data_IF_098769197560
#
_entry.id   IF_098769197560
#
_cell.length_a   1.000
_cell.length_b   1.000
_cell.length_c   1.000
_cell.angle_alpha   90.00
_cell.angle_beta   90.00
_cell.angle_gamma   90.00
#
_symmetry.space_group_name_H-M   'P 1'
#
loop_
_entity.id
_entity.type
_entity.pdbx_description
1 polymer ?
#
# COMPACT_ATOMS: atom_id res chain seq x y z
N UNK A 1 -14.35 -2.01 7.51
CA UNK A 1 -13.13 -3.23 7.77
C UNK A 1 -12.09 -2.50 6.62
N UNK A 2 -12.63 -2.01 5.72
CA UNK A 2 -11.44 -1.46 4.76
C UNK A 2 -10.86 -0.20 5.30
N UNK A 3 -11.86 1.09 5.72
CA UNK A 3 -10.89 1.95 6.34
C UNK A 3 -9.82 1.81 7.22
N UNK A 4 -9.87 0.61 8.13
CA UNK A 4 -8.90 0.06 8.97
C UNK A 4 -7.99 -0.32 7.91
N UNK A 5 -7.78 -1.19 6.76
CA UNK A 5 -6.94 -1.36 5.73
C UNK A 5 -6.14 -0.39 5.52
N UNK A 6 -6.57 0.51 4.93
CA UNK A 6 -5.90 1.95 4.24
C UNK A 6 -5.31 2.44 5.70
N UNK A 7 -5.59 3.25 6.64
CA UNK A 7 -4.96 3.16 7.73
C UNK A 7 -3.72 2.33 8.17
N UNK A 8 -3.92 0.93 7.89
CA UNK A 8 -2.50 0.19 8.58
C UNK A 8 -1.57 0.14 7.23
N UNK A 9 -1.78 0.53 5.69
CA UNK A 9 -1.28 0.52 4.67
C UNK A 9 -0.43 2.14 5.09
N UNK A 10 -1.00 2.93 5.13
CA UNK A 10 -0.49 4.44 4.98
C UNK A 10 0.25 5.12 6.42
N UNK A 11 0.17 4.11 7.24
CA UNK A 11 0.62 4.63 9.13
C UNK A 11 2.24 3.95 9.33
N UNK A 12 3.37 4.43 9.59
CA UNK A 12 4.48 3.94 9.47
C UNK A 12 3.92 2.75 10.55
N UNK A 13 5.02 1.88 10.51
CA UNK A 13 5.44 0.95 11.87
C UNK A 13 6.22 1.40 12.74
N UNK A 14 5.62 1.51 14.00
CA UNK A 14 6.34 1.45 15.53
C UNK A 14 7.22 0.37 15.73
N UNK A 15 8.00 0.26 16.53
CA UNK A 15 8.97 -0.88 16.80
C UNK A 15 8.16 -1.76 18.06
N UNK A 16 7.87 -3.11 17.94
CA UNK A 16 7.06 -4.11 18.68
C UNK A 16 7.99 -4.56 19.70
N UNK A 17 7.78 -4.45 21.36
CA UNK A 17 8.55 -5.95 21.74
C UNK A 17 8.80 -7.10 21.72
N UNK A 18 8.27 -7.38 20.90
CA UNK A 18 7.88 -8.83 20.03
C UNK A 18 8.88 -9.04 19.24
N UNK A 19 9.74 -7.77 18.97
CA UNK A 19 10.46 -8.52 17.64
C UNK A 19 11.78 -7.50 18.12
N UNK A 20 11.90 -7.43 19.31
CA UNK A 20 12.73 -6.93 19.70
C UNK A 20 14.21 -7.06 18.91
N UNK A 21 14.69 -7.30 18.41
CA UNK A 21 15.93 -7.39 17.16
C UNK A 21 15.90 -6.77 16.18
N UNK A 22 14.47 -6.90 15.94
CA UNK A 22 14.06 -5.94 14.13
C UNK A 22 14.13 -4.51 14.89
N UNK A 23 14.75 -3.58 14.09
CA UNK A 23 14.22 -2.81 13.70
C UNK A 23 12.83 -2.49 12.92
N UNK A 24 11.52 -2.48 13.06
CA UNK A 24 10.96 -2.48 12.38
C UNK A 24 10.99 -1.26 11.68
N UNK A 25 11.22 -0.13 12.30
CA UNK A 25 10.80 1.46 11.10
C UNK A 25 12.02 1.29 10.21
N UNK A 26 12.98 0.96 10.35
CA UNK A 26 14.05 0.90 9.13
C UNK A 26 13.66 0.09 8.42
N UNK A 27 13.06 -1.29 8.92
CA UNK A 27 12.75 -2.50 7.86
C UNK A 27 11.54 -1.72 7.12
N UNK A 28 10.38 -1.23 7.82
CA UNK A 28 9.35 -0.04 6.76
C UNK A 28 9.81 0.91 5.71
N UNK A 29 10.60 1.70 6.17
CA UNK A 29 11.76 2.40 5.25
C UNK A 29 11.99 1.88 3.95
N UNK A 30 12.64 0.21 4.74
CA UNK A 30 13.35 -0.23 2.98
C UNK A 30 12.30 -0.89 2.46
N UNK A 31 11.06 -1.02 3.17
CA UNK A 31 9.88 -1.73 2.06
C UNK A 31 9.77 -0.42 1.33
N UNK A 32 9.30 0.73 1.60
CA UNK A 32 8.65 1.93 1.39
C UNK A 32 9.66 2.20 0.38
N UNK A 33 11.27 1.95 0.03
CA UNK A 33 12.40 2.81 -1.00
C UNK A 33 11.91 2.03 -1.89
N UNK A 34 12.24 0.24 -1.80
CA UNK A 34 12.62 -0.81 -2.39
C UNK A 34 11.82 -1.70 -2.81
N UNK A 35 10.74 -1.73 -2.33
CA UNK A 35 9.96 -2.76 -2.51
C UNK A 35 9.49 -2.75 -3.81
N UNK A 36 8.62 -1.76 -4.54
CA UNK A 36 8.38 -1.48 -5.84
C UNK A 36 9.44 -2.31 -6.97
N UNK A 37 10.69 -1.87 -6.54
CA UNK A 37 11.93 -2.44 -7.23
C UNK A 37 11.98 -3.88 -7.45
N UNK A 38 11.68 -4.82 -6.46
CA UNK A 38 11.73 -6.08 -6.58
C UNK A 38 11.12 -6.70 -7.53
N UNK A 39 9.60 -6.24 -7.99
CA UNK A 39 8.88 -6.70 -9.08
C UNK A 39 9.02 -5.81 -10.60
N UNK A 40 9.30 -4.48 -10.42
CA UNK A 40 9.54 -3.51 -11.75
C UNK A 40 11.04 -3.90 -12.29
N UNK A 41 11.46 -5.08 -12.25
CA UNK A 41 12.50 -5.71 -13.01
C UNK A 41 12.74 -6.29 -14.49
N UNK A 42 13.51 -6.67 -15.43
CA UNK A 42 13.19 -7.62 -16.63
C UNK A 42 13.30 -9.11 -16.05
N UNK A 43 13.37 -9.41 -14.96
CA UNK A 43 13.68 -10.79 -14.59
C UNK A 43 12.06 -11.58 -14.16
N UNK A 44 11.68 -10.38 -12.89
CA UNK A 44 10.29 -10.77 -12.95
C UNK A 44 9.41 -11.98 -13.43
N UNK A 45 9.31 -11.79 -14.39
CA UNK A 45 8.71 -13.01 -15.32
C UNK A 45 9.09 -14.46 -14.43
N UNK A 46 10.96 -14.55 -14.50
CA UNK A 46 10.86 -15.87 -13.90
C UNK A 46 10.88 -15.93 -12.42
N UNK A 47 11.27 -14.67 -11.21
CA UNK A 47 10.84 -14.89 -10.15
C UNK A 47 9.52 -15.40 -9.21
N UNK A 48 8.45 -14.78 -10.55
CA UNK A 48 7.11 -14.79 -10.77
C UNK A 48 6.93 -16.09 -10.56
N UNK A 49 7.57 -17.49 -11.65
CA UNK A 49 7.13 -18.32 -11.45
C UNK A 49 7.44 -19.71 -10.74
N UNK A 50 8.66 -18.84 -9.62
CA UNK A 50 9.68 -19.22 -8.58
C UNK A 50 8.61 -18.69 -7.20
N UNK A 51 7.05 -18.27 -7.22
CA UNK A 51 6.54 -17.80 -6.51
C UNK A 51 7.35 -17.03 -5.40
N UNK A 52 7.93 -15.89 -5.82
CA UNK A 52 8.77 -15.45 -4.76
C UNK A 52 7.40 -14.27 -4.42
N UNK A 53 6.68 -13.38 -5.41
CA UNK A 53 5.59 -12.82 -5.22
C UNK A 53 4.38 -13.19 -4.74
N UNK A 54 4.55 -14.94 -4.35
CA UNK A 54 3.10 -15.00 -3.58
C UNK A 54 2.72 -14.45 -2.84
N UNK A 55 3.49 -14.12 -1.42
CA UNK A 55 3.15 -13.11 -0.59
C UNK A 55 2.01 -11.96 -0.35
N UNK A 56 2.77 -11.11 -1.53
CA UNK A 56 2.38 -10.07 -2.25
C UNK A 56 0.87 -9.86 -2.63
N UNK A 57 0.70 -11.08 -3.51
CA UNK A 57 -0.29 -11.64 -4.39
C UNK A 57 -2.05 -11.74 -3.59
N UNK A 58 -1.52 -12.52 -2.24
CA UNK A 58 -2.01 -12.96 -1.14
C UNK A 58 -2.50 -12.03 -0.47
N UNK A 59 -1.65 -11.11 -0.12
CA UNK A 59 -2.32 -9.84 0.32
C UNK A 59 -3.12 -9.27 -0.50
N UNK A 60 -2.58 -8.78 -1.76
CA UNK A 60 -3.54 -7.94 -2.42
C UNK A 60 -5.03 -9.32 -2.97
N UNK A 61 -5.01 -10.13 -2.41
CA UNK A 61 -6.71 -11.17 -2.67
C UNK A 61 -7.30 -10.80 -1.64
N UNK A 62 -6.76 -10.85 -0.49
CA UNK A 62 -7.22 -10.57 0.38
C UNK A 62 -8.00 -9.12 0.95
N UNK A 63 -7.57 -8.51 0.33
CA UNK A 63 -7.73 -6.81 0.39
C UNK A 63 -8.69 -6.74 -1.37
N UNK A 64 -8.52 -7.27 -1.93
CA UNK A 64 -9.80 -7.73 -3.03
C UNK A 64 -10.61 -8.25 -2.89
N UNK A 65 -11.18 -9.22 -1.80
CA UNK A 65 -11.86 -9.87 -1.34
C UNK A 65 -12.99 -9.45 -0.49
N UNK A 66 -12.31 -8.14 0.48
CA UNK A 66 -12.84 -7.51 1.42
C UNK A 66 -13.41 -6.17 0.23
N UNK A 67 -13.04 -5.55 -0.46
CA UNK A 67 -13.75 -4.87 -1.88
C UNK A 67 -15.07 -5.26 -2.57
N UNK A 68 -14.86 -6.19 -3.09
CA UNK A 68 -15.69 -6.68 -3.30
C UNK A 68 -16.87 -7.42 -2.15
N UNK A 69 -16.99 -7.81 -0.98
CA UNK A 69 -17.88 -7.64 0.09
C UNK A 69 -18.17 -6.66 0.53
N UNK A 70 -17.59 -4.85 0.24
CA UNK A 70 -17.75 -3.91 0.59
C UNK A 70 -18.71 -3.23 -0.63
N UNK A 71 -18.43 -3.84 -1.90
CA UNK A 71 -19.26 -3.13 -3.31
C UNK A 71 -19.19 -4.46 -4.10
N UNK A 72 -19.91 -5.39 -4.23
CA UNK A 72 -20.39 -6.41 -4.92
C UNK A 72 -20.65 -6.03 -6.12
N UNK A 73 -20.53 -4.90 -7.00
CA UNK A 73 -21.07 -4.35 -7.90
C UNK A 73 -19.40 -4.02 -8.39
N UNK A 74 -18.62 -3.47 -8.00
CA UNK A 74 -17.41 -2.78 -8.04
C UNK A 74 -16.62 -3.60 -9.02
N UNK A 75 -16.32 -3.11 -10.24
CA UNK A 75 -15.98 -4.43 -11.50
C UNK A 75 -14.46 -4.56 -11.78
N UNK A 76 -13.61 -4.03 -10.77
CA UNK A 76 -11.79 -4.10 -10.52
C UNK A 76 -11.23 -3.83 -9.65
N UNK A 77 -12.02 -5.19 -7.95
CA UNK A 77 -11.14 -4.99 -6.59
C UNK A 77 -9.92 -5.37 -6.60
N UNK A 78 -9.61 -6.55 -7.38
CA UNK A 78 -7.94 -6.88 -7.50
C UNK A 78 -7.26 -5.58 -7.46
N UNK A 79 -7.34 -5.18 -8.72
CA UNK A 79 -6.75 -4.11 -9.28
C UNK A 79 -6.85 -2.89 -7.88
N UNK A 80 -7.91 -2.72 -7.39
CA UNK A 80 -8.13 -1.51 -6.68
C UNK A 80 -6.96 -1.95 -5.53
N UNK A 81 -7.02 -3.04 -5.01
CA UNK A 81 -6.36 -3.36 -4.00
C UNK A 81 -4.99 -3.07 -4.40
N UNK A 82 -4.31 -3.98 -4.79
CA UNK A 82 -2.61 -3.00 -5.16
C UNK A 82 -2.44 -1.89 -5.17
N UNK A 83 -3.51 -1.10 -6.38
CA UNK A 83 -2.92 0.27 -6.31
C UNK A 83 -3.18 1.23 -5.09
N UNK A 84 -4.12 0.53 -3.63
CA UNK A 84 -4.21 0.97 -2.89
C UNK A 84 -2.82 1.15 -1.76
N UNK A 85 -2.32 -0.32 -2.10
CA UNK A 85 -1.17 -0.53 -1.37
C UNK A 85 0.19 0.14 -1.93
N UNK A 86 0.33 0.18 -3.19
CA UNK A 86 1.50 0.99 -3.96
C UNK A 86 1.54 2.26 -3.72
N UNK A 87 -0.07 3.44 -3.61
CA UNK A 87 -0.16 4.48 -3.78
C UNK A 87 0.19 4.84 -2.18
N UNK A 88 -0.24 4.29 -1.18
CA UNK A 88 0.46 4.12 0.21
C UNK A 88 1.82 4.44 0.36
N UNK A 89 2.66 3.22 -0.35
CA UNK A 89 4.20 3.80 -0.18
C UNK A 89 4.50 4.60 -0.79
N UNK A 90 3.90 5.10 -2.23
CA UNK A 90 4.71 6.23 -3.38
C UNK A 90 4.12 7.44 -2.45
N UNK A 91 2.96 7.52 -1.89
CA UNK A 91 3.04 8.98 -1.18
C UNK A 91 3.89 9.43 -0.01
N UNK A 92 3.91 8.01 0.40
CA UNK A 92 5.25 8.57 1.61
C UNK A 92 6.34 8.59 1.05
N UNK A 93 6.72 7.81 0.07
CA UNK A 93 8.15 8.29 -0.22
C UNK A 93 8.06 9.74 -0.85
N UNK A 94 7.11 9.99 -1.69
CA UNK A 94 7.10 11.54 -2.72
C UNK A 94 7.10 12.53 -1.52
N UNK A 95 6.40 12.12 -0.39
CA UNK A 95 6.24 12.99 0.91
C UNK A 95 8.03 13.48 1.56
N UNK A 96 8.08 12.53 1.58
CA UNK A 96 10.06 12.52 1.98
C UNK A 96 10.98 13.01 0.99
N UNK A 97 10.82 12.48 -0.09
CA UNK A 97 12.11 12.42 -1.22
C UNK A 97 11.71 13.48 -2.49
N UNK A 98 10.64 13.47 -3.03
CA UNK A 98 9.97 14.17 -4.03
C UNK A 98 8.51 15.12 -3.93
N UNK A 99 9.02 16.03 -2.87
CA UNK A 99 7.99 16.65 -2.19
C UNK A 99 6.81 18.01 -3.39
N UNK A 100 7.15 17.53 -4.71
CA UNK A 100 6.41 18.17 -6.18
C UNK A 100 5.40 17.32 -6.56
N UNK A 101 5.41 16.04 -6.05
CA UNK A 101 5.03 14.95 -6.83
C UNK A 101 3.46 14.64 -6.14
N UNK A 102 3.42 15.63 -4.56
CA UNK A 102 2.60 15.08 -3.45
C UNK A 102 1.69 16.52 -3.01
N UNK A 103 0.32 16.52 -2.79
CA UNK A 103 0.14 17.77 -1.94
C UNK A 103 0.91 17.80 -0.13
N UNK A 104 1.16 16.27 -0.19
CA UNK A 104 1.84 16.17 2.01
C UNK A 104 2.89 16.78 1.72
N UNK A 105 3.69 17.29 0.87
CA UNK A 105 5.11 17.24 0.88
C UNK A 105 5.53 18.58 2.22
N UNK A 106 4.73 19.95 2.12
CA UNK A 106 4.98 20.58 3.50
C UNK A 106 4.50 20.39 4.53
N UNK A 107 3.03 19.34 4.56
CA UNK A 107 2.70 18.86 6.20
C UNK A 107 4.04 18.05 6.61
N UNK A 108 4.17 17.29 5.47
CA UNK A 108 4.56 15.83 6.31
C UNK A 108 4.20 14.92 7.29
N UNK A 109 2.32 15.12 7.36
CA UNK A 109 1.54 14.45 7.40
C UNK A 109 0.74 13.08 7.23
N UNK A 110 1.31 11.71 7.22
CA UNK A 110 0.42 10.40 7.09
C UNK A 110 -0.95 10.58 7.44
N UNK A 111 -1.67 11.26 7.75
CA UNK A 111 -3.07 11.51 8.06
C UNK A 111 -3.70 11.90 6.81
N UNK A 112 -2.69 13.22 6.32
CA UNK A 112 -2.92 13.58 5.26
C UNK A 112 -3.12 12.62 3.61
N UNK A 113 -2.32 11.38 3.92
CA UNK A 113 -2.35 10.44 3.01
C UNK A 113 -3.58 9.40 3.09
N UNK A 114 -4.04 9.12 4.45
CA UNK A 114 -5.27 8.12 4.83
C UNK A 114 -6.41 8.92 4.32
N UNK A 115 -6.57 10.48 4.42
CA UNK A 115 -7.48 10.73 3.70
C UNK A 115 -7.49 10.60 2.43
N UNK A 116 -6.81 11.37 1.63
CA UNK A 116 -6.37 10.91 0.08
C UNK A 116 -7.16 9.65 -0.09
N UNK A 117 -6.59 8.52 0.19
CA UNK A 117 -6.91 7.27 0.00
C UNK A 117 -7.90 6.65 0.20
N UNK A 118 -8.71 7.14 1.60
CA UNK A 118 -10.30 7.08 1.55
C UNK A 118 -10.57 7.65 0.78
N UNK A 119 -10.36 9.08 0.49
CA UNK A 119 -11.25 9.89 -0.53
C UNK A 119 -11.78 8.97 -2.26
N UNK A 120 -10.09 8.20 -2.52
CA UNK A 120 -10.01 7.81 -3.62
C UNK A 120 -10.59 6.76 -4.01
N UNK A 121 -10.79 5.85 -2.79
CA UNK A 121 -11.28 4.31 -2.44
C UNK A 121 -12.83 4.33 -2.44
N UNK A 122 -13.52 5.40 -1.77
CA UNK A 122 -14.41 5.56 -1.50
C UNK A 122 -15.79 6.09 -2.30
N UNK A 123 -15.25 7.31 -3.53
CA UNK A 123 -15.50 7.45 -4.61
C UNK A 123 -15.85 6.93 -5.56
N UNK A 124 -14.63 5.95 -5.80
CA UNK A 124 -14.48 4.66 -6.41
C UNK A 124 -15.48 3.76 -6.42
N UNK A 125 -15.82 3.42 -5.12
CA UNK A 125 -16.76 2.52 -4.82
C UNK A 125 -18.22 2.67 -4.88
N UNK A 126 -18.37 4.21 -4.43
CA UNK A 126 -20.17 5.03 -4.54
C UNK A 126 -20.61 4.91 -6.20
N UNK A 127 -19.71 4.92 -7.34
CA UNK A 127 -20.13 4.94 -8.39
C UNK A 127 -20.28 3.61 -9.37
N UNK A 128 -21.03 2.85 -8.60
CA UNK A 128 -21.15 1.14 -8.76
C UNK A 128 -22.52 0.96 -8.63
#
# INVERSE_FOLDING_TARGET
MLKRVIKLLATAVEDDEKTSYINESLLHQIIITEGSKAYLTKQVGEDNKQQFFKPYKDLCAVIGNIISECSPKYKYPKSLASTIIEMAHFQIFFMNNLPSLTDFGKTKKESEIIAFLNDLVFTSLKKS
#
